data_IF_903260497788
#
_entry.id   IF_903260497788
#
_cell.length_a   1.000
_cell.length_b   1.000
_cell.length_c   1.000
_cell.angle_alpha   90.00
_cell.angle_beta   90.00
_cell.angle_gamma   90.00
#
_symmetry.space_group_name_H-M   'P 1'
#
loop_
_entity.id
_entity.type
_entity.pdbx_description
1 polymer ?
#
# COMPACT_ATOMS: atom_id res chain seq x y z
N UNK A 1 -26.44 10.19 -10.73
CA UNK A 1 -25.45 9.21 -10.01
C UNK A 1 -25.23 9.78 -8.51
N UNK A 2 -25.91 9.31 -7.32
CA UNK A 2 -25.75 9.80 -6.03
C UNK A 2 -23.98 9.78 -5.21
N UNK A 3 -23.60 10.74 -5.12
CA UNK A 3 -22.02 10.27 -4.45
C UNK A 3 -22.29 9.44 -3.06
N UNK A 4 -21.45 8.50 -3.18
CA UNK A 4 -21.27 7.55 -2.12
C UNK A 4 -20.51 8.42 -0.89
N UNK A 5 -21.02 8.39 0.17
CA UNK A 5 -20.74 8.68 1.67
C UNK A 5 -19.07 8.64 1.81
N UNK A 6 -18.78 7.42 1.45
CA UNK A 6 -17.49 6.84 1.60
C UNK A 6 -16.24 7.79 0.58
N UNK A 7 -16.59 8.74 -0.19
CA UNK A 7 -16.37 9.70 -1.21
C UNK A 7 -15.87 11.15 -0.49
N UNK A 8 -16.77 11.24 0.86
CA UNK A 8 -16.32 12.26 1.03
C UNK A 8 -15.51 12.52 2.57
N UNK A 9 -14.73 11.35 3.58
CA UNK A 9 -13.94 10.86 3.86
C UNK A 9 -12.52 10.71 3.22
N UNK A 10 -11.48 11.61 3.40
CA UNK A 10 -10.49 11.56 2.74
C UNK A 10 -9.75 10.24 3.69
N UNK A 11 -9.70 9.35 2.57
CA UNK A 11 -8.36 8.15 3.14
C UNK A 11 -7.32 7.89 3.03
N UNK A 12 -6.37 7.42 4.49
CA UNK A 12 -5.16 7.72 3.94
C UNK A 12 -4.19 6.96 3.01
N UNK A 13 -3.60 8.43 2.37
CA UNK A 13 -2.32 8.06 1.26
C UNK A 13 -1.05 7.22 1.59
N UNK A 14 -0.84 6.14 1.24
CA UNK A 14 0.65 5.42 1.23
C UNK A 14 1.26 6.06 -0.45
N UNK A 15 2.21 7.00 -0.31
CA UNK A 15 3.23 7.51 -1.12
C UNK A 15 4.33 6.88 -1.58
N UNK A 16 4.51 5.94 -2.78
CA UNK A 16 5.58 5.53 -2.84
C UNK A 16 6.52 6.17 -4.12
N UNK A 17 7.44 6.75 -3.92
CA UNK A 17 8.26 7.57 -4.53
C UNK A 17 9.58 7.86 -4.40
N UNK A 18 9.82 6.41 -3.89
CA UNK A 18 12.01 6.07 -3.68
C UNK A 18 12.92 7.22 -4.09
N UNK A 19 12.41 7.04 -5.86
CA UNK A 19 13.27 7.95 -5.95
C UNK A 19 13.59 9.60 -6.29
N UNK A 20 12.10 10.02 -5.71
CA UNK A 20 11.81 11.18 -5.21
C UNK A 20 12.59 11.73 -3.70
N UNK A 21 12.01 10.81 -2.84
CA UNK A 21 12.18 10.81 -1.19
C UNK A 21 13.66 10.38 -0.60
N UNK A 22 14.11 9.51 -1.53
CA UNK A 22 15.37 9.16 -0.63
C UNK A 22 16.85 9.09 -1.91
N UNK A 23 16.39 9.86 -3.45
CA UNK A 23 17.38 10.23 -4.21
C UNK A 23 18.07 8.69 -4.73
N UNK A 24 17.05 7.64 -4.71
CA UNK A 24 18.07 6.16 -4.94
C UNK A 24 18.28 6.66 -6.33
N UNK A 25 18.95 5.38 -6.89
CA UNK A 25 19.79 5.39 -7.98
C UNK A 25 19.56 4.01 -8.38
N UNK A 26 18.02 3.43 -9.39
CA UNK A 26 17.52 2.45 -9.53
C UNK A 26 17.75 2.19 -11.29
N UNK A 27 18.45 0.58 -11.37
CA UNK A 27 18.36 0.24 -12.85
C UNK A 27 17.19 -0.45 -13.70
N UNK A 28 17.20 0.22 -15.06
CA UNK A 28 16.40 -0.83 -15.83
C UNK A 28 16.44 -1.84 -15.46
N UNK A 29 15.56 -3.08 -15.56
CA UNK A 29 15.48 -4.35 -15.22
C UNK A 29 15.84 -5.22 -16.48
N UNK A 30 15.46 -4.67 -17.31
CA UNK A 30 15.63 -5.08 -18.68
C UNK A 30 17.03 -5.70 -19.25
N UNK A 31 17.52 -6.71 -19.36
CA UNK A 31 18.65 -7.49 -19.80
C UNK A 31 19.34 -6.53 -20.55
N UNK A 32 18.71 -6.08 -22.20
CA UNK A 32 19.30 -5.29 -23.14
C UNK A 32 19.73 -3.52 -22.58
N UNK A 33 19.79 -3.26 -21.54
CA UNK A 33 19.86 -2.17 -20.87
C UNK A 33 21.07 -1.71 -20.09
N UNK A 34 21.99 -3.15 -19.81
CA UNK A 34 22.83 -2.87 -19.36
C UNK A 34 22.95 -1.71 -18.19
N UNK A 35 21.95 -2.24 -17.49
CA UNK A 35 21.69 -1.99 -16.23
C UNK A 35 21.66 -0.48 -16.02
N UNK A 36 21.45 0.61 -17.23
CA UNK A 36 20.96 1.86 -17.44
C UNK A 36 20.21 2.27 -16.43
N UNK A 37 20.32 3.78 -15.74
CA UNK A 37 19.67 4.37 -14.44
C UNK A 37 18.63 4.96 -15.19
N UNK A 38 17.71 4.74 -14.27
CA UNK A 38 16.11 4.50 -14.20
C UNK A 38 16.17 6.47 -13.63
N UNK A 39 15.01 7.34 -14.68
CA UNK A 39 14.86 8.85 -14.01
C UNK A 39 12.94 8.50 -14.27
N UNK A 40 12.75 9.78 -12.28
CA UNK A 40 11.30 9.00 -12.19
C UNK A 40 10.71 10.25 -13.15
N UNK A 41 9.39 9.75 -13.79
CA UNK A 41 8.32 9.68 -14.75
C UNK A 41 7.30 10.28 -14.22
N UNK A 42 6.94 11.01 -12.86
CA UNK A 42 6.14 11.26 -12.43
C UNK A 42 5.59 10.42 -11.62
N UNK A 43 4.08 10.19 -10.81
CA UNK A 43 3.16 9.99 -10.80
C UNK A 43 1.95 8.73 -11.57
N UNK A 44 2.12 7.27 -11.14
CA UNK A 44 1.01 6.88 -12.02
C UNK A 44 0.05 7.15 -11.85
N UNK A 45 -0.72 7.23 -12.58
CA UNK A 45 -2.36 7.68 -12.72
C UNK A 45 -3.02 6.76 -12.04
N UNK A 46 -3.18 5.49 -11.85
CA UNK A 46 -4.09 4.46 -11.21
C UNK A 46 -3.52 4.86 -9.36
N UNK A 47 -4.10 5.37 -8.78
CA UNK A 47 -4.03 5.14 -6.90
C UNK A 47 -4.51 3.29 -6.89
N UNK A 48 -3.91 2.74 -6.08
CA UNK A 48 -4.16 1.27 -5.48
C UNK A 48 -5.12 1.34 -4.50
N UNK A 49 -6.21 0.62 -4.22
CA UNK A 49 -6.86 0.56 -3.25
C UNK A 49 -6.45 -0.67 -2.22
N UNK A 50 -5.68 -0.27 -0.76
CA UNK A 50 -4.85 -1.58 0.04
C UNK A 50 -5.53 -2.01 1.00
N UNK A 51 -6.22 -3.38 0.74
CA UNK A 51 -6.96 -4.35 2.12
C UNK A 51 -5.97 -4.25 3.05
N UNK A 52 -6.85 -3.30 4.67
CA UNK A 52 -6.25 -3.20 5.51
C UNK A 52 -6.74 -3.82 6.90
N UNK A 53 -6.19 -4.06 8.08
CA UNK A 53 -6.86 -4.38 9.22
C UNK A 53 -8.29 -3.40 9.24
N UNK A 54 -7.82 -2.06 9.60
CA UNK A 54 -8.89 -1.42 9.65
C UNK A 54 -9.67 -0.94 8.64
N UNK A 55 -9.97 -1.66 7.51
CA UNK A 55 -10.37 -0.81 6.43
C UNK A 55 -9.83 -1.13 5.21
N UNK A 56 -9.01 0.15 4.85
CA UNK A 56 -8.42 0.43 3.29
C UNK A 56 -7.74 1.70 3.39
N UNK A 57 -6.86 1.88 2.50
CA UNK A 57 -6.37 3.04 2.29
C UNK A 57 -5.81 3.03 0.69
N UNK A 58 -5.28 4.39 0.72
CA UNK A 58 -4.81 4.46 -1.22
C UNK A 58 -3.61 4.37 -0.66
N UNK A 59 -3.35 3.63 -2.11
CA UNK A 59 -1.44 4.09 -2.82
C UNK A 59 -1.38 4.51 -3.85
N UNK A 60 -0.96 5.45 -3.91
CA UNK A 60 0.05 6.20 -5.34
C UNK A 60 1.13 6.14 -5.26
N UNK A 61 1.92 5.63 -6.82
CA UNK A 61 3.17 5.34 -6.67
C UNK A 61 4.04 6.12 -8.14
N UNK A 62 5.14 5.97 -8.06
CA UNK A 62 5.70 6.73 -9.33
C UNK A 62 6.20 6.00 -10.09
N UNK A 63 6.06 6.40 -11.47
CA UNK A 63 6.51 5.29 -12.85
C UNK A 63 7.93 6.08 -12.74
N UNK A 64 8.59 5.09 -13.01
CA UNK A 64 9.83 5.67 -13.54
C UNK A 64 10.46 4.70 -15.05
N UNK A 65 11.31 5.47 -15.64
CA UNK A 65 11.47 5.40 -17.60
C UNK A 65 13.07 4.95 -17.43
N UNK A 66 13.25 4.43 -18.37
CA UNK A 66 14.32 4.18 -19.12
C UNK A 66 14.90 5.15 -20.06
N UNK A 67 16.20 5.79 -19.91
CA UNK A 67 16.81 6.82 -20.44
C UNK A 67 17.26 6.28 -21.95
N UNK A 68 17.13 4.76 -22.30
CA UNK A 68 17.87 3.92 -23.32
C UNK A 68 16.55 3.33 -23.93
N UNK A 69 16.04 2.65 -23.29
CA UNK A 69 14.96 1.83 -24.22
C UNK A 69 13.37 2.57 -24.16
N UNK A 70 13.23 3.74 -23.59
CA UNK A 70 12.06 4.56 -23.11
C UNK A 70 11.33 3.73 -22.09
N UNK A 71 11.40 2.84 -21.72
CA UNK A 71 10.33 2.01 -21.15
C UNK A 71 9.98 2.81 -19.44
N UNK A 72 8.73 2.46 -19.29
CA UNK A 72 8.17 2.67 -18.23
C UNK A 72 8.05 1.51 -17.26
N UNK A 73 8.92 1.44 -16.00
CA UNK A 73 8.46 0.49 -14.82
C UNK A 73 8.33 1.38 -13.62
N UNK A 74 7.17 0.76 -12.69
CA UNK A 74 6.20 1.17 -11.51
C UNK A 74 7.41 0.84 -10.53
N UNK A 75 7.49 1.73 -9.35
CA UNK A 75 8.50 1.98 -8.51
C UNK A 75 8.20 0.72 -7.37
N UNK A 76 6.89 0.23 -7.50
CA UNK A 76 6.31 -1.11 -6.27
C UNK A 76 6.74 -2.18 -7.18
N UNK A 77 7.25 -2.20 -8.76
CA UNK A 77 7.36 -3.98 -9.16
C UNK A 77 8.68 -4.35 -8.32
N UNK A 78 8.50 -5.91 -8.49
CA UNK A 78 9.23 -6.70 -7.88
C UNK A 78 10.57 -6.86 -8.37
N UNK A 79 11.12 -5.93 -9.77
CA UNK A 79 12.28 -5.88 -9.96
C UNK A 79 13.10 -4.64 -9.21
N UNK A 80 12.28 -3.51 -9.36
CA UNK A 80 12.43 -2.43 -8.73
C UNK A 80 12.72 -2.65 -7.01
N UNK A 81 11.63 -3.44 -6.54
CA UNK A 81 12.08 -3.33 -4.64
C UNK A 81 12.96 -4.59 -4.48
N UNK A 82 13.67 -5.53 -5.16
CA UNK A 82 14.53 -5.79 -5.44
C UNK A 82 16.11 -5.79 -5.30
N UNK A 83 15.62 -4.45 -5.89
CA UNK A 83 16.93 -3.47 -6.01
C UNK A 83 17.20 -2.31 -4.43
N UNK A 84 16.32 -2.36 -3.33
CA UNK A 84 16.47 -1.20 -2.29
C UNK A 84 16.95 -2.75 -1.20
N UNK A 85 17.72 -1.71 -0.68
CA UNK A 85 18.44 -2.25 0.34
C UNK A 85 17.48 -3.19 1.26
N UNK A 86 17.04 -3.53 2.51
CA UNK A 86 16.29 -4.05 3.86
C UNK A 86 15.93 -2.52 4.05
N UNK A 87 16.85 -1.55 4.79
CA UNK A 87 15.79 -0.42 5.24
C UNK A 87 14.82 0.02 4.32
N UNK A 88 14.74 0.46 3.10
CA UNK A 88 14.14 0.70 2.40
C UNK A 88 13.10 -0.03 2.13
N UNK A 89 13.26 -1.26 1.58
CA UNK A 89 12.60 -2.01 0.93
C UNK A 89 11.23 -2.69 2.41
N UNK A 90 11.64 -2.66 3.70
CA UNK A 90 11.07 -2.97 4.92
C UNK A 90 10.07 -1.62 4.81
N UNK A 91 10.14 -0.32 4.43
CA UNK A 91 9.27 0.68 4.60
C UNK A 91 7.97 0.23 3.03
N UNK A 92 8.35 -0.45 2.63
CA UNK A 92 7.35 -0.70 1.52
C UNK A 92 5.95 -2.01 2.60
N UNK A 93 4.92 -1.36 2.65
CA UNK A 93 4.26 -1.85 3.63
C UNK A 93 3.54 -3.08 2.57
N UNK A 94 3.35 -3.13 1.80
CA UNK A 94 1.75 -4.43 0.72
C UNK A 94 2.39 -5.13 -0.05
N UNK A 95 1.91 -6.22 -0.49
CA UNK A 95 1.66 -6.86 -1.55
C UNK A 95 0.84 -6.55 -2.24
N UNK A 96 1.54 -6.56 -3.50
CA UNK A 96 0.34 -6.46 -4.74
C UNK A 96 0.25 -7.54 -5.79
N UNK A 97 -0.62 -7.56 -6.42
CA UNK A 97 -0.75 -8.44 -7.55
C UNK A 97 -1.33 -7.67 -9.02
N UNK A 98 -1.71 -8.43 -9.71
CA UNK A 98 -2.00 -7.56 -11.21
C UNK A 98 -3.25 -6.70 -11.10
N UNK A 99 -4.29 -7.11 -9.73
CA UNK A 99 -5.97 -7.23 -9.45
C UNK A 99 -5.47 -6.37 -7.91
N UNK A 100 -5.27 -7.04 -7.35
CA UNK A 100 -5.28 -6.56 -5.53
C UNK A 100 -3.97 -5.92 -4.66
N UNK A 101 -4.14 -5.54 -3.68
CA UNK A 101 -3.38 -5.22 -2.79
C UNK A 101 -3.85 -5.51 -1.93
N UNK A 102 -2.97 -5.74 -0.60
CA UNK A 102 -2.98 -6.38 0.97
C UNK A 102 -1.58 -5.77 1.47
N UNK A 103 -2.16 -5.14 3.10
CA UNK A 103 -0.97 -4.74 4.01
C UNK A 103 -0.87 -5.94 4.56
N UNK A 104 0.87 -6.27 4.61
CA UNK A 104 1.55 -7.05 5.65
C UNK A 104 0.68 -7.17 6.55
N UNK A 105 0.04 -6.87 7.61
CA UNK A 105 -0.37 -6.90 8.67
C UNK A 105 -1.38 -7.91 8.47
N UNK A 106 -2.19 -7.45 7.42
CA UNK A 106 -2.96 -8.41 7.28
C UNK A 106 -2.77 -9.87 7.13
N UNK A 107 -1.77 -10.09 6.13
CA UNK A 107 -1.01 -11.44 6.07
C UNK A 107 -0.14 -12.15 7.41
N UNK A 108 -0.08 -11.06 8.10
CA UNK A 108 0.95 -11.63 9.39
C UNK A 108 -0.03 -12.04 9.95
N UNK A 109 -1.63 -11.89 10.18
CA UNK A 109 -2.70 -12.34 10.94
C UNK A 109 -2.88 -13.38 10.22
N UNK A 110 -2.85 -13.39 8.82
CA UNK A 110 -2.97 -15.28 8.50
C UNK A 110 -2.12 -15.94 8.60
N UNK A 111 -0.95 -15.91 8.96
CA UNK A 111 0.19 -16.71 8.99
C UNK A 111 -0.12 -17.39 10.10
N UNK A 112 -0.63 -17.42 11.27
CA UNK A 112 -0.78 -17.49 12.34
C UNK A 112 -1.54 -18.72 12.09
N UNK A 113 -1.24 -20.22 11.68
CA UNK A 113 -2.02 -20.98 11.46
C UNK A 113 -2.87 -21.87 12.62
N UNK A 114 -4.00 -21.21 12.83
CA UNK A 114 -4.02 -22.18 14.56
C UNK A 114 -5.71 -22.55 14.06
N UNK A 115 -6.32 -23.73 14.58
CA UNK A 115 -7.90 -24.21 14.68
C UNK A 115 -8.65 -22.69 15.03
N UNK A 116 -8.43 -21.18 14.66
CA UNK A 116 -9.44 -20.33 14.84
C UNK A 116 -8.90 -19.10 14.32
N UNK A 117 -7.90 -19.10 13.67
CA UNK A 117 -7.18 -18.21 12.35
C UNK A 117 -7.89 -18.41 10.57
N UNK A 118 -9.03 -19.01 10.34
CA UNK A 118 -9.55 -19.02 9.17
C UNK A 118 -9.55 -16.82 8.62
N UNK A 119 -9.75 -16.92 7.25
CA UNK A 119 -9.63 -15.67 6.34
C UNK A 119 -11.15 -15.19 7.22
N UNK A 120 -12.41 -16.37 7.13
CA UNK A 120 -13.57 -15.40 7.84
C UNK A 120 -13.21 -14.78 8.97
N UNK A 121 -12.60 -15.40 10.38
CA UNK A 121 -12.48 -14.96 11.35
C UNK A 121 -11.69 -14.07 11.74
N UNK A 122 -10.59 -13.76 10.93
CA UNK A 122 -9.82 -12.42 10.74
C UNK A 122 -10.63 -11.48 10.11
N UNK A 123 -11.37 -11.64 9.15
CA UNK A 123 -12.74 -10.48 8.64
C UNK A 123 -13.74 -10.20 9.60
N UNK A 124 -13.72 -11.17 10.49
CA UNK A 124 -14.92 -10.64 11.72
C UNK A 124 -14.07 -9.97 12.68
N UNK A 125 -13.10 -10.03 13.03
CA UNK A 125 -11.89 -9.25 13.66
C UNK A 125 -12.09 -8.07 13.34
N UNK A 126 -11.64 -8.07 12.15
CA UNK A 126 -11.23 -6.41 11.50
C UNK A 126 -12.16 -5.57 11.17
N UNK A 127 -13.73 -6.60 11.14
CA UNK A 127 -14.98 -5.75 10.94
C UNK A 127 -15.44 -5.00 12.80
N UNK A 128 -15.41 -5.66 13.74
CA UNK A 128 -15.53 -5.65 14.98
C UNK A 128 -14.66 -4.58 15.24
N UNK A 129 -13.59 -4.01 14.41
CA UNK A 129 -12.61 -3.01 15.23
C UNK A 129 -13.05 -1.75 14.40
N UNK A 130 -13.77 -1.88 13.47
CA UNK A 130 -14.47 -1.04 12.85
C UNK A 130 -15.51 -0.13 13.67
N UNK A 131 -15.73 0.75 13.85
CA UNK A 131 -16.97 0.71 15.12
C UNK A 131 -16.87 0.66 16.48
N UNK A 132 -15.89 0.86 17.56
CA UNK A 132 -15.65 1.47 18.67
C UNK A 132 -16.04 3.03 18.76
N UNK A 133 -17.02 3.66 18.44
CA UNK A 133 -16.69 5.31 18.86
C UNK A 133 -17.12 5.48 20.53
N UNK A 134 -16.37 6.09 20.85
CA UNK A 134 -16.18 6.69 22.27
C UNK A 134 -17.58 6.46 23.05
N UNK A 135 -17.41 5.81 23.69
CA UNK A 135 -18.58 5.68 24.97
C UNK A 135 -19.12 6.04 25.54
N UNK A 136 -20.45 7.26 25.06
CA UNK A 136 -21.03 7.87 25.90
C UNK A 136 -21.30 7.58 27.47
N UNK A 137 -20.16 8.26 28.32
CA UNK A 137 -20.33 8.20 29.40
C UNK A 137 -21.36 8.94 29.86
N UNK A 138 -22.81 8.55 30.43
CA UNK A 138 -23.19 9.51 30.67
C UNK A 138 -23.28 9.80 31.91
N UNK A 139 -23.15 11.13 32.05
CA UNK A 139 -22.65 11.70 33.25
C UNK A 139 -24.43 11.97 34.08
N UNK A 140 -24.84 11.53 35.36
CA UNK A 140 -25.89 12.25 35.53
C UNK A 140 -26.25 13.58 35.83
N UNK A 141 -27.34 13.87 35.64
CA UNK A 141 -27.89 15.40 35.38
C UNK A 141 -27.82 15.97 37.52
N UNK A 142 -27.22 16.76 37.81
CA UNK A 142 -27.89 17.22 39.64
C UNK A 142 -29.46 17.63 39.47
N UNK A 143 -29.61 17.38 40.33
CA UNK A 143 -30.93 17.34 41.08
C UNK A 143 -31.45 19.16 41.07
#
# INVERSE_FOLDING_TARGET
>A
MKPGVDRYFARPLFLWMPCKIWRLKLVCPHAHCNKRELISAGIHQKVRQVVDVSGFYNMASEYLQCTDCDRKVISWSHDILSQLDVGHRVQFPCILTAMLACDMQVILLLRNRGLGNSSSQIQKKTRGAAFRGPSQEAAPLPE
#
